data_IF_933358341402
#
_entry.id   IF_933358341402
#
_cell.length_a   1.000
_cell.length_b   1.000
_cell.length_c   1.000
_cell.angle_alpha   90.00
_cell.angle_beta   90.00
_cell.angle_gamma   90.00
#
_symmetry.space_group_name_H-M   'P 1'
#
loop_
_entity.id
_entity.type
_entity.pdbx_description
1 polymer ?
#
# COMPACT_ATOMS: atom_id res chain seq x y z
N UNK A 1 -18.44 -69.93 -13.20
CA UNK A 1 -18.86 -68.91 -12.15
C UNK A 1 -17.37 -68.68 -11.33
N UNK A 2 -16.69 -67.44 -11.46
CA UNK A 2 -15.91 -66.93 -10.06
C UNK A 2 -16.26 -65.55 -9.88
N UNK A 3 -16.86 -65.21 -9.25
CA UNK A 3 -17.02 -63.89 -9.01
C UNK A 3 -16.14 -63.39 -7.87
N UNK A 4 -15.44 -62.37 -8.41
CA UNK A 4 -14.07 -61.51 -8.06
C UNK A 4 -14.85 -60.17 -7.52
N UNK A 5 -15.38 -60.31 -6.87
CA UNK A 5 -15.29 -59.03 -5.53
C UNK A 5 -13.80 -58.31 -5.70
N UNK A 6 -14.12 -56.95 -6.61
CA UNK A 6 -12.76 -56.28 -6.54
C UNK A 6 -13.59 -54.71 -6.11
N UNK A 7 -12.98 -54.49 -4.85
CA UNK A 7 -13.83 -53.30 -3.85
C UNK A 7 -12.69 -52.44 -4.36
N UNK A 8 -13.34 -51.05 -5.09
CA UNK A 8 -13.07 -49.80 -5.86
C UNK A 8 -12.69 -49.33 -4.43
N UNK A 9 -11.59 -49.18 -3.63
CA UNK A 9 -11.34 -48.10 -2.95
C UNK A 9 -11.59 -46.19 -3.54
N UNK A 10 -12.54 -45.79 -3.34
CA UNK A 10 -13.10 -44.48 -3.33
C UNK A 10 -11.93 -43.92 -2.48
N UNK A 11 -10.87 -43.09 -3.18
CA UNK A 11 -9.63 -42.15 -2.53
C UNK A 11 -10.28 -41.36 -2.86
N UNK A 12 -11.09 -40.38 -2.14
CA UNK A 12 -11.45 -39.11 -1.91
C UNK A 12 -10.00 -38.73 -1.22
N UNK A 13 -9.31 -38.26 -1.79
CA UNK A 13 -8.98 -37.07 -1.18
C UNK A 13 -8.70 -36.20 -1.96
N UNK A 14 -9.42 -34.56 -1.97
CA UNK A 14 -9.19 -33.52 -1.34
C UNK A 14 -8.27 -32.94 -2.62
N UNK A 15 -9.60 -32.35 -3.29
CA UNK A 15 -9.03 -30.95 -4.19
C UNK A 15 -8.86 -30.20 -4.17
N UNK A 16 -7.34 -29.38 -3.36
CA UNK A 16 -6.77 -28.09 -3.12
C UNK A 16 -7.76 -27.18 -4.07
N UNK A 17 -8.92 -26.92 -4.10
CA UNK A 17 -9.24 -25.59 -4.62
C UNK A 17 -8.34 -24.80 -3.99
N UNK A 18 -7.26 -24.35 -4.37
CA UNK A 18 -6.65 -22.65 -3.84
C UNK A 18 -8.07 -21.49 -4.19
N UNK A 19 -8.07 -21.33 -3.14
CA UNK A 19 -9.12 -20.26 -3.15
C UNK A 19 -8.09 -18.90 -3.07
N UNK A 20 -8.06 -18.98 -4.52
CA UNK A 20 -6.70 -17.94 -4.94
C UNK A 20 -7.53 -16.79 -4.29
N UNK A 21 -6.67 -16.09 -3.63
CA UNK A 21 -7.08 -14.97 -3.43
C UNK A 21 -6.52 -13.33 -4.35
N UNK A 22 -7.49 -13.69 -5.14
CA UNK A 22 -7.28 -12.57 -6.47
C UNK A 22 -8.23 -11.01 -6.53
N UNK A 23 -9.20 -11.10 -5.40
CA UNK A 23 -9.97 -10.18 -5.70
C UNK A 23 -9.12 -8.55 -4.23
N UNK A 24 -8.39 -9.60 -3.84
CA UNK A 24 -7.67 -8.27 -3.09
C UNK A 24 -6.32 -7.68 -3.69
N UNK A 25 -5.82 -8.36 -4.67
CA UNK A 25 -5.15 -8.33 -5.63
C UNK A 25 -4.79 -7.09 -6.16
N UNK A 26 -5.65 -6.74 -7.10
CA UNK A 26 -6.20 -6.27 -8.39
C UNK A 26 -6.01 -4.85 -7.87
N UNK A 27 -7.34 -4.64 -6.43
CA UNK A 27 -7.31 -3.18 -6.45
C UNK A 27 -6.14 -2.92 -5.12
N UNK A 28 -5.55 -3.59 -4.31
CA UNK A 28 -4.21 -3.20 -3.76
C UNK A 28 -3.12 -2.51 -4.94
N UNK A 29 -3.50 -3.25 -6.47
CA UNK A 29 -2.29 -3.13 -7.35
C UNK A 29 -2.88 -1.24 -8.10
N UNK A 30 -3.79 -1.16 -8.05
CA UNK A 30 -4.65 0.07 -8.62
C UNK A 30 -4.22 1.24 -7.56
N UNK A 31 -4.39 1.00 -6.12
CA UNK A 31 -4.36 1.79 -5.25
C UNK A 31 -2.56 2.40 -4.84
N UNK A 32 -1.74 1.14 -5.21
CA UNK A 32 -0.23 1.23 -5.02
C UNK A 32 -0.25 2.48 -6.49
N UNK A 33 -0.52 2.14 -7.30
CA UNK A 33 -0.23 3.22 -8.75
C UNK A 33 -0.35 4.42 -8.51
N UNK A 34 -1.94 4.42 -8.18
CA UNK A 34 -2.07 5.91 -7.34
C UNK A 34 -1.16 6.80 -6.54
N UNK A 35 -0.91 6.07 -5.47
CA UNK A 35 0.07 6.29 -4.75
C UNK A 35 1.60 6.68 -4.97
N UNK A 36 1.80 6.32 -6.24
CA UNK A 36 3.09 6.20 -6.58
C UNK A 36 3.56 7.60 -7.64
N UNK A 37 1.71 8.37 -8.41
CA UNK A 37 1.69 9.32 -9.37
C UNK A 37 1.89 10.37 -8.36
N UNK A 38 1.22 10.25 -6.87
CA UNK A 38 1.23 11.80 -5.98
C UNK A 38 2.56 11.82 -5.29
N UNK A 39 3.58 10.77 -5.05
CA UNK A 39 4.72 10.71 -4.77
C UNK A 39 5.53 11.82 -6.09
N UNK A 40 5.46 10.73 -7.15
CA UNK A 40 5.43 12.09 -7.87
C UNK A 40 5.77 12.75 -8.43
N UNK A 41 4.54 13.57 -8.33
CA UNK A 41 3.90 14.56 -8.45
C UNK A 41 4.55 16.02 -7.62
N UNK A 42 4.16 15.22 -6.41
CA UNK A 42 5.25 16.01 -5.57
C UNK A 42 6.71 16.26 -5.08
N UNK A 43 7.62 15.42 -6.16
CA UNK A 43 8.64 15.22 -6.56
C UNK A 43 8.86 16.50 -7.62
N UNK A 44 8.23 16.07 -8.81
CA UNK A 44 7.76 17.13 -9.85
C UNK A 44 7.84 19.45 -9.82
N UNK A 45 6.92 18.93 -8.65
CA UNK A 45 6.54 20.20 -8.54
C UNK A 45 7.66 21.39 -7.90
N UNK A 46 8.91 21.12 -7.58
CA UNK A 46 10.23 22.09 -7.64
C UNK A 46 10.70 22.22 -8.74
N UNK A 47 10.01 21.77 -9.40
CA UNK A 47 11.25 21.94 -11.34
C UNK A 47 10.09 22.92 -11.54
N UNK A 48 9.19 22.91 -11.39
CA UNK A 48 8.10 24.08 -12.23
C UNK A 48 8.74 25.52 -12.29
N UNK A 49 9.28 25.96 -13.64
CA UNK A 49 9.60 26.91 -13.97
C UNK A 49 8.57 27.90 -14.21
N UNK A 50 7.38 28.17 -14.10
CA UNK A 50 6.36 29.11 -14.59
C UNK A 50 5.75 29.25 -12.67
N UNK A 51 5.74 28.56 -11.76
CA UNK A 51 5.56 28.94 -10.25
C UNK A 51 6.97 29.68 -9.79
N UNK A 52 5.85 30.92 -8.85
CA UNK A 52 7.26 31.14 -7.89
C UNK A 52 7.19 30.05 -6.84
N UNK A 53 8.57 30.61 -6.11
CA UNK A 53 8.98 29.85 -5.26
C UNK A 53 7.86 29.25 -3.96
N UNK A 54 6.88 30.83 -3.77
CA UNK A 54 5.98 30.43 -2.57
C UNK A 54 4.69 29.51 -2.87
N UNK A 55 4.38 29.76 -4.31
CA UNK A 55 3.24 28.51 -5.22
C UNK A 55 4.00 27.42 -5.23
N UNK A 56 5.16 27.51 -5.61
CA UNK A 56 5.62 25.73 -5.25
C UNK A 56 5.42 25.00 -4.10
N UNK A 57 5.93 25.91 -3.54
CA UNK A 57 5.92 25.67 -1.84
C UNK A 57 4.72 25.21 -1.36
N UNK A 58 3.16 26.21 -1.67
CA UNK A 58 2.03 25.82 -1.54
C UNK A 58 1.47 24.79 -2.24
N UNK A 59 1.98 24.57 -2.75
CA UNK A 59 1.31 23.01 -4.24
C UNK A 59 2.29 21.83 -3.34
N UNK A 60 3.70 21.87 -2.93
CA UNK A 60 3.85 21.09 -2.35
C UNK A 60 3.10 20.18 -1.30
N UNK A 61 2.94 21.22 -0.11
CA UNK A 61 1.95 20.97 0.88
C UNK A 61 0.65 20.75 0.48
N UNK A 62 0.17 21.30 -0.12
CA UNK A 62 -1.47 20.27 -0.48
C UNK A 62 -1.41 19.23 -1.36
N UNK A 63 -0.07 18.84 -2.02
CA UNK A 63 0.04 17.74 -2.37
C UNK A 63 0.31 16.81 -1.49
N UNK A 64 1.30 17.29 -0.36
CA UNK A 64 1.49 16.52 0.85
C UNK A 64 0.50 15.64 1.56
N UNK A 65 -0.12 16.80 1.80
CA UNK A 65 -1.75 16.92 2.60
C UNK A 65 -2.69 15.72 1.75
N UNK A 66 -2.57 15.88 0.49
CA UNK A 66 -3.55 14.99 -0.85
C UNK A 66 -3.15 13.57 -0.35
N UNK A 67 -1.64 13.34 -0.21
CA UNK A 67 -0.86 11.94 -0.21
C UNK A 67 -0.87 11.41 1.20
N UNK A 68 -1.22 12.16 2.30
CA UNK A 68 -1.22 11.63 3.52
C UNK A 68 -2.77 11.03 3.60
N UNK A 69 -3.81 11.86 3.78
CA UNK A 69 -4.85 11.16 3.44
C UNK A 69 -5.32 10.11 2.79
N UNK A 70 -4.83 10.12 1.13
CA UNK A 70 -4.98 8.79 0.24
C UNK A 70 -4.53 7.75 1.29
N UNK A 71 -3.30 7.49 1.81
CA UNK A 71 -2.09 7.02 2.76
C UNK A 71 -3.15 6.03 4.03
N UNK A 72 -3.78 7.15 4.56
CA UNK A 72 -4.81 6.94 5.42
C UNK A 72 -5.55 6.06 5.15
N UNK A 73 -6.63 6.30 3.74
CA UNK A 73 -7.20 5.74 3.70
C UNK A 73 -7.23 4.12 3.44
N UNK A 74 -6.13 3.88 2.51
CA UNK A 74 -5.38 2.52 2.63
C UNK A 74 -5.04 2.13 3.37
N UNK A 75 -3.88 2.49 4.63
CA UNK A 75 -3.73 1.65 5.74
C UNK A 75 -5.18 1.32 5.96
N UNK A 76 -6.50 1.90 6.25
CA UNK A 76 -7.29 1.48 7.16
C UNK A 76 -8.24 0.41 6.36
N UNK A 77 -8.22 -0.29 4.45
CA UNK A 77 -8.18 -1.15 3.94
C UNK A 77 -7.67 -2.23 4.34
N UNK A 78 -6.82 -2.05 4.36
CA UNK A 78 -5.70 -2.95 4.46
C UNK A 78 -5.15 -3.58 6.44
N UNK A 79 -6.44 -2.67 7.15
CA UNK A 79 -6.16 -3.28 7.91
C UNK A 79 -7.27 -4.00 8.49
N UNK A 80 -8.11 -4.25 7.69
CA UNK A 80 -8.76 -6.00 7.04
C UNK A 80 -8.31 -6.70 8.21
N UNK A 81 -9.82 -7.28 9.19
CA UNK A 81 -9.13 -8.39 10.16
C UNK A 81 -9.18 -9.68 9.40
N UNK A 82 -8.87 -9.73 8.37
CA UNK A 82 -8.81 -11.52 7.51
C UNK A 82 -7.25 -10.96 6.95
N UNK A 83 -6.95 -10.02 7.16
CA UNK A 83 -5.58 -9.59 6.18
C UNK A 83 -4.20 -10.70 7.52
N UNK A 84 -3.43 -10.97 7.26
CA UNK A 84 -2.58 -11.77 8.26
C UNK A 84 -1.85 -10.69 8.93
N UNK A 85 -1.10 -10.70 9.97
CA UNK A 85 -0.73 -10.11 11.49
C UNK A 85 0.50 -8.78 10.70
N UNK A 86 1.11 -9.88 9.49
CA UNK A 86 2.13 -8.91 9.03
C UNK A 86 1.79 -7.76 8.20
N UNK A 87 0.84 -7.80 7.34
CA UNK A 87 -0.12 -6.58 6.71
C UNK A 87 -0.72 -5.99 7.45
N UNK A 88 -1.10 -5.88 8.54
CA UNK A 88 -1.43 -4.96 9.76
C UNK A 88 -0.42 -4.10 10.73
N UNK A 89 0.18 -4.75 10.68
CA UNK A 89 1.90 -4.05 11.69
C UNK A 89 2.09 -2.89 10.08
N UNK A 90 2.70 -3.14 9.15
CA UNK A 90 2.36 -2.20 8.03
C UNK A 90 1.84 -1.02 7.36
N UNK A 91 0.09 -1.92 7.92
CA UNK A 91 -0.92 -1.25 7.63
C UNK A 91 -0.75 0.10 8.62
N UNK A 92 -1.14 -0.28 9.90
CA UNK A 92 -0.66 0.66 11.32
C UNK A 92 0.37 1.78 11.18
N UNK A 93 1.71 1.17 10.60
CA UNK A 93 2.86 1.89 10.68
C UNK A 93 2.72 3.02 9.60
N UNK A 94 2.02 2.70 8.08
CA UNK A 94 1.85 3.26 7.18
C UNK A 94 0.54 4.67 7.67
N UNK A 95 -0.35 3.96 8.21
CA UNK A 95 -0.92 5.14 8.56
C UNK A 95 0.01 6.18 9.77
N UNK A 96 0.33 6.02 10.90
CA UNK A 96 0.98 6.32 12.17
C UNK A 96 1.84 7.53 10.93
N UNK A 97 2.49 7.44 9.89
CA UNK A 97 3.46 7.72 9.11
C UNK A 97 2.40 8.83 8.19
N UNK A 98 1.54 8.52 7.54
CA UNK A 98 0.65 9.33 7.01
C UNK A 98 0.08 10.71 7.85
N UNK A 99 -0.43 10.43 9.34
CA UNK A 99 -0.52 11.62 10.08
C UNK A 99 0.47 12.39 10.41
N UNK A 100 1.51 11.66 10.78
CA UNK A 100 2.85 12.48 10.57
C UNK A 100 3.00 13.27 9.67
N UNK A 101 3.24 12.60 7.93
CA UNK A 101 2.97 13.48 6.63
C UNK A 101 1.87 15.04 6.67
N UNK A 102 1.07 14.78 7.13
CA UNK A 102 -0.06 15.69 7.19
C UNK A 102 0.00 16.93 7.99
N UNK A 103 0.78 16.41 9.38
CA UNK A 103 1.40 17.52 10.65
C UNK A 103 2.31 18.68 9.94
N UNK A 104 3.49 17.54 9.00
CA UNK A 104 4.14 18.37 8.93
C UNK A 104 4.13 19.35 7.64
N UNK A 105 3.17 18.53 6.76
CA UNK A 105 2.14 19.82 5.39
C UNK A 105 1.31 20.75 6.10
N UNK A 106 0.94 20.75 7.16
CA UNK A 106 -0.15 21.63 7.65
C UNK A 106 0.64 22.14 7.94
N UNK A 107 1.83 22.26 9.10
CA UNK A 107 2.96 23.32 9.69
C UNK A 107 3.87 23.98 8.61
N UNK A 108 3.97 23.85 7.39
CA UNK A 108 4.89 24.30 6.31
C UNK A 108 6.38 23.89 7.08
N UNK A 109 6.47 23.09 7.26
CA UNK A 109 7.68 22.12 7.83
C UNK A 109 8.08 21.63 6.22
N UNK A 110 8.37 22.05 5.12
CA UNK A 110 8.76 21.08 3.84
C UNK A 110 9.89 21.11 3.72
N UNK A 111 10.68 21.23 4.86
CA UNK A 111 11.71 20.63 4.66
C UNK A 111 12.15 19.38 5.08
N UNK A 112 10.95 18.74 5.79
CA UNK A 112 10.72 17.35 6.35
C UNK A 112 10.09 16.40 5.68
N UNK A 113 9.43 16.94 4.58
CA UNK A 113 8.12 16.03 3.66
C UNK A 113 9.32 15.13 3.16
N UNK A 114 10.69 15.31 2.66
CA UNK A 114 11.21 14.24 1.77
C UNK A 114 11.79 12.71 2.88
N UNK A 115 12.28 13.47 3.54
CA UNK A 115 12.48 12.37 4.94
C UNK A 115 11.23 11.44 5.43
N UNK A 116 9.93 12.53 5.30
CA UNK A 116 8.68 11.50 5.79
C UNK A 116 8.49 10.49 4.55
N UNK A 117 8.45 11.18 3.42
CA UNK A 117 8.05 10.86 2.20
C UNK A 117 9.39 9.06 2.25
N UNK A 118 10.54 9.17 2.50
CA UNK A 118 10.94 8.00 2.16
C UNK A 118 10.62 6.68 3.23
N UNK A 119 10.47 7.40 4.60
CA UNK A 119 9.59 6.63 5.32
C UNK A 119 8.64 5.73 4.84
N UNK A 120 7.55 6.08 4.10
CA UNK A 120 6.53 6.01 3.85
C UNK A 120 7.03 5.12 2.30
N UNK A 121 8.07 5.62 1.83
CA UNK A 121 8.30 4.41 0.42
C UNK A 121 8.96 2.66 1.28
N UNK A 122 9.77 3.27 2.33
CA UNK A 122 10.22 2.09 2.88
C UNK A 122 9.48 1.37 3.61
N UNK A 123 8.31 2.26 4.38
CA UNK A 123 7.48 1.04 4.66
C UNK A 123 5.58 0.16 3.84
N UNK A 124 5.90 0.59 2.44
CA UNK A 124 5.79 0.20 1.42
C UNK A 124 6.19 -0.81 0.65
N UNK A 125 7.66 -0.37 0.77
CA UNK A 125 8.29 -1.72 0.05
C UNK A 125 8.58 -3.10 1.09
N UNK A 126 9.02 -2.40 2.47
CA UNK A 126 9.22 -3.75 3.68
C UNK A 126 8.23 -4.79 3.52
N UNK A 127 6.63 -3.95 3.28
CA UNK A 127 5.47 -4.51 3.01
C UNK A 127 5.20 -5.90 1.72
N UNK A 128 5.82 -5.00 0.42
CA UNK A 128 5.70 -5.60 -0.54
C UNK A 128 6.91 -7.10 -0.56
N UNK A 129 7.94 -6.72 0.02
CA UNK A 129 9.29 -7.60 0.08
C UNK A 129 8.62 -9.05 0.90
N UNK A 130 8.07 -8.51 2.20
CA UNK A 130 7.68 -9.87 2.75
C UNK A 130 6.35 -10.53 2.92
N UNK A 131 5.57 -9.70 1.58
CA UNK A 131 4.24 -10.53 0.98
C UNK A 131 4.68 -11.06 -0.29
N UNK A 132 5.35 -10.72 -0.96
CA UNK A 132 5.46 -11.08 -2.16
C UNK A 132 6.71 -12.10 -2.35
N UNK A 133 7.73 -11.95 -1.60
CA UNK A 133 8.85 -13.09 -1.21
C UNK A 133 9.96 -12.70 -2.75
N UNK A 134 10.69 -11.59 -3.00
CA UNK A 134 11.67 -11.69 -3.80
C UNK A 134 13.02 -11.91 -2.88
#
# INVERSE_FOLDING_TARGET
>A
MKILFFSIVFVCFTGCTSVYVQSNSDAHVQESEKLRLLMRELDLVVYDRFKSELERDDMRRRYAMILAETIKELSKKIEDKNNPKTFQKYSKQLYQNAQELYKIADRYELENLQTKIDAITRTCNSCHIQVRGY
#
